data_IF_327129348517
#
_entry.id   IF_327129348517
#
_cell.length_a   1.000
_cell.length_b   1.000
_cell.length_c   1.000
_cell.angle_alpha   90.00
_cell.angle_beta   90.00
_cell.angle_gamma   90.00
#
_symmetry.space_group_name_H-M   'P 1'
#
loop_
_entity.id
_entity.type
_entity.pdbx_description
1 polymer ?
#
# COMPACT_ATOMS: atom_id res chain seq x y z
N UNK A 1 -21.15 26.67 -57.69
CA UNK A 1 -21.59 27.24 -56.02
C UNK A 1 -21.07 26.01 -55.48
N UNK A 2 -20.22 26.23 -54.31
CA UNK A 2 -19.59 25.82 -53.63
C UNK A 2 -19.15 25.57 -52.09
N UNK A 3 -20.07 24.98 -51.71
CA UNK A 3 -20.13 25.35 -49.63
C UNK A 3 -18.32 25.58 -49.44
N UNK A 4 -18.75 26.30 -47.89
CA UNK A 4 -17.57 26.60 -47.40
C UNK A 4 -16.81 25.80 -46.32
N UNK A 5 -15.85 25.57 -45.89
CA UNK A 5 -15.13 24.77 -45.01
C UNK A 5 -15.51 25.32 -43.79
N UNK A 6 -15.37 24.69 -42.69
CA UNK A 6 -14.78 24.96 -41.34
C UNK A 6 -13.73 25.32 -40.88
N UNK A 7 -13.23 26.22 -40.11
CA UNK A 7 -12.05 26.62 -39.89
C UNK A 7 -11.71 25.70 -38.42
N UNK A 8 -10.77 25.07 -38.12
CA UNK A 8 -9.94 24.52 -37.13
C UNK A 8 -9.09 25.40 -36.48
N UNK A 9 -9.12 25.61 -35.51
CA UNK A 9 -8.13 26.78 -34.44
C UNK A 9 -7.06 25.71 -33.91
N UNK A 10 -5.60 25.54 -33.81
CA UNK A 10 -4.82 25.12 -32.71
C UNK A 10 -4.10 25.14 -31.78
N UNK A 11 -4.78 24.66 -30.65
CA UNK A 11 -4.69 24.53 -29.15
C UNK A 11 -3.33 23.71 -29.16
N UNK A 12 -2.50 24.49 -28.47
CA UNK A 12 -1.08 24.69 -27.71
C UNK A 12 -0.74 23.50 -26.65
N UNK A 13 -0.20 22.81 -26.88
CA UNK A 13 0.27 21.94 -26.31
C UNK A 13 1.55 22.82 -25.69
N UNK A 14 1.08 22.53 -24.19
CA UNK A 14 1.81 23.32 -22.93
C UNK A 14 2.70 22.37 -22.07
N UNK A 15 3.92 22.04 -22.16
CA UNK A 15 5.23 21.39 -21.40
C UNK A 15 4.87 21.76 -20.10
N UNK A 16 4.59 21.32 -18.46
CA UNK A 16 5.06 21.69 -17.66
C UNK A 16 5.94 20.80 -16.90
N UNK A 17 6.90 21.78 -17.07
CA UNK A 17 7.98 21.65 -16.48
C UNK A 17 8.54 22.84 -14.77
N UNK A 18 8.16 22.13 -13.68
CA UNK A 18 8.23 22.98 -12.79
C UNK A 18 8.84 22.49 -11.62
N UNK A 19 10.00 23.10 -11.81
CA UNK A 19 10.69 22.93 -10.02
C UNK A 19 9.88 23.68 -8.87
N UNK A 20 9.85 22.90 -8.04
CA UNK A 20 9.43 23.88 -6.58
C UNK A 20 10.86 24.40 -5.92
N UNK A 21 10.53 25.55 -5.89
CA UNK A 21 11.85 26.29 -5.00
C UNK A 21 11.04 26.39 -3.44
N UNK A 22 11.88 26.37 -2.64
CA UNK A 22 11.89 26.10 -1.29
C UNK A 22 11.70 27.78 -0.93
N UNK A 23 11.17 28.62 -0.05
CA UNK A 23 11.13 29.83 0.77
C UNK A 23 11.89 29.45 1.54
N UNK A 24 13.10 30.18 2.39
CA UNK A 24 13.98 30.45 3.35
C UNK A 24 12.97 31.14 4.44
N UNK A 25 14.03 31.09 5.79
CA UNK A 25 13.35 31.30 6.70
C UNK A 25 13.33 32.94 7.53
N UNK A 26 12.43 33.34 7.96
CA UNK A 26 12.57 34.40 8.91
C UNK A 26 12.38 34.43 10.29
N UNK A 27 13.01 34.99 10.78
CA UNK A 27 13.39 34.88 12.73
C UNK A 27 12.36 35.94 13.01
N UNK A 28 11.41 35.52 14.17
CA UNK A 28 11.47 36.44 15.20
C UNK A 28 10.60 35.66 16.44
N UNK A 29 10.21 36.44 17.73
CA UNK A 29 10.67 35.34 19.53
C UNK A 29 9.55 35.07 19.63
N UNK A 30 10.00 33.95 20.93
CA UNK A 30 9.42 33.14 21.80
C UNK A 30 7.83 33.90 21.95
N UNK A 31 7.07 32.68 22.15
CA UNK A 31 5.92 32.30 22.73
C UNK A 31 6.49 31.12 22.95
N UNK A 32 6.20 30.90 24.58
CA UNK A 32 6.06 29.79 25.53
C UNK A 32 4.93 28.86 25.74
N UNK A 33 5.15 27.72 25.19
CA UNK A 33 3.80 26.51 24.86
C UNK A 33 3.64 25.58 25.94
N UNK A 34 2.90 25.90 26.53
CA UNK A 34 2.60 24.55 27.36
C UNK A 34 2.46 23.55 27.56
N UNK A 35 3.21 22.70 28.54
CA UNK A 35 3.59 21.49 27.96
C UNK A 35 2.48 20.42 27.47
N UNK A 36 3.32 19.97 26.25
CA UNK A 36 2.21 18.68 25.98
C UNK A 36 2.33 17.31 26.95
N UNK A 37 0.95 17.33 27.44
CA UNK A 37 0.67 15.51 28.35
C UNK A 37 0.49 14.55 27.16
N UNK A 38 1.87 13.97 26.75
CA UNK A 38 1.38 12.38 26.12
C UNK A 38 0.88 11.50 27.13
N UNK A 39 -0.45 11.83 26.64
CA UNK A 39 -1.43 10.70 27.31
C UNK A 39 -1.49 9.19 26.85
N UNK A 40 -0.47 8.48 26.89
CA UNK A 40 -0.70 7.06 26.91
C UNK A 40 -1.88 6.48 26.83
N UNK A 41 -2.31 6.34 25.36
CA UNK A 41 -4.03 5.80 25.24
C UNK A 41 -3.53 4.24 25.44
N UNK A 42 -4.05 3.20 26.14
CA UNK A 42 -4.10 2.04 26.45
C UNK A 42 -5.14 1.31 25.91
N UNK A 43 -4.75 1.06 25.02
CA UNK A 43 -5.30 -0.17 23.74
C UNK A 43 -6.22 -0.70 24.34
N UNK A 44 -7.62 -0.51 23.89
CA UNK A 44 -8.70 -1.72 24.19
C UNK A 44 -8.17 -3.31 23.85
N UNK A 45 -8.96 -3.83 25.17
CA UNK A 45 -8.61 -5.45 24.63
C UNK A 45 -9.59 -5.90 23.33
N UNK A 46 -10.47 -5.32 22.65
CA UNK A 46 -11.18 -5.63 21.67
C UNK A 46 -9.90 -4.78 20.47
N UNK A 47 -9.52 -3.86 20.86
CA UNK A 47 -8.67 -3.47 19.96
C UNK A 47 -7.11 -3.99 19.62
N UNK A 48 -6.36 -5.05 20.95
CA UNK A 48 -5.78 -6.15 20.79
C UNK A 48 -6.31 -7.10 20.37
N UNK A 49 -7.43 -7.69 20.32
CA UNK A 49 -7.90 -8.95 19.61
C UNK A 49 -7.91 -8.68 18.15
N UNK A 50 -8.35 -7.29 17.37
CA UNK A 50 -8.22 -7.24 16.14
C UNK A 50 -6.95 -6.97 15.54
N UNK A 51 -5.82 -6.76 16.02
CA UNK A 51 -4.85 -6.35 15.93
C UNK A 51 -4.23 -8.03 15.76
N UNK A 52 -4.27 -9.27 16.57
CA UNK A 52 -3.82 -9.86 16.43
C UNK A 52 -4.55 -11.19 15.40
N UNK A 53 -5.99 -10.62 14.96
CA UNK A 53 -6.86 -11.19 14.03
C UNK A 53 -6.12 -10.70 12.79
N UNK A 54 -5.45 -9.35 12.33
CA UNK A 54 -5.10 -8.94 11.11
C UNK A 54 -4.01 -9.00 11.26
N UNK A 55 -3.44 -9.65 12.00
CA UNK A 55 -1.16 -10.36 12.37
C UNK A 55 -1.74 -12.10 11.95
N UNK A 56 -2.75 -12.82 12.26
CA UNK A 56 -2.59 -13.72 12.28
C UNK A 56 -3.15 -14.32 10.45
N UNK A 57 -4.08 -13.48 9.80
CA UNK A 57 -4.48 -13.10 8.48
C UNK A 57 -2.96 -13.56 7.81
N UNK A 58 -2.46 -12.29 8.25
CA UNK A 58 -0.54 -11.84 7.38
C UNK A 58 0.26 -12.46 7.98
N UNK A 59 0.17 -13.64 9.00
CA UNK A 59 1.03 -14.49 9.53
C UNK A 59 1.16 -15.51 8.95
N UNK A 60 2.00 -15.50 6.81
CA UNK A 60 1.65 -16.26 6.48
C UNK A 60 1.69 -16.28 5.13
N UNK A 61 2.37 -16.80 4.09
CA UNK A 61 2.18 -16.37 2.77
C UNK A 61 0.79 -16.17 2.20
N UNK A 62 0.22 -14.96 1.56
CA UNK A 62 -1.07 -14.54 1.33
C UNK A 62 -1.85 -15.42 0.15
N UNK A 63 -1.87 -16.65 0.88
CA UNK A 63 -2.82 -17.61 -0.51
C UNK A 63 -3.83 -17.89 0.19
N UNK A 64 -5.09 -17.61 -1.28
CA UNK A 64 -6.04 -18.48 -1.21
C UNK A 64 -6.27 -19.55 -2.46
N UNK A 65 -7.26 -19.81 -3.14
CA UNK A 65 -7.26 -20.58 -3.96
C UNK A 65 -7.43 -20.06 -5.54
N UNK A 66 -6.38 -20.54 -6.21
CA UNK A 66 -6.36 -19.91 -7.56
C UNK A 66 -7.92 -19.89 -7.99
N UNK A 67 -8.07 -18.22 -8.40
CA UNK A 67 -9.72 -17.91 -9.45
C UNK A 67 -9.36 -17.62 -10.68
N UNK A 68 -9.92 -17.98 -11.29
CA UNK A 68 -10.09 -18.01 -12.96
C UNK A 68 -10.88 -16.42 -12.62
N UNK A 69 -10.75 -15.40 -14.39
CA UNK A 69 -11.41 -14.43 -14.19
C UNK A 69 -12.32 -13.63 -14.09
N UNK A 70 -13.73 -15.24 -14.04
CA UNK A 70 -14.99 -14.92 -13.83
C UNK A 70 -15.15 -14.73 -12.30
N UNK A 71 -14.66 -15.99 -11.51
CA UNK A 71 -14.81 -15.57 -10.33
C UNK A 71 -13.50 -14.78 -9.33
N UNK A 72 -12.83 -14.58 -9.96
CA UNK A 72 -12.23 -13.35 -9.61
C UNK A 72 -12.68 -11.94 -9.53
N UNK A 73 -13.09 -11.78 -10.82
CA UNK A 73 -14.41 -10.62 -10.30
C UNK A 73 -15.38 -10.43 -9.75
N UNK A 74 -16.16 -11.62 -9.65
CA UNK A 74 -16.95 -12.34 -8.55
C UNK A 74 -16.34 -11.70 -7.07
N UNK A 75 -15.48 -12.47 -7.25
CA UNK A 75 -14.17 -12.17 -5.69
C UNK A 75 -14.03 -10.18 -5.23
N UNK A 76 -13.89 -10.15 -6.13
CA UNK A 76 -13.49 -8.15 -6.62
C UNK A 76 -15.13 -7.68 -5.72
N UNK A 77 -16.11 -7.93 -6.50
CA UNK A 77 -17.64 -7.55 -6.38
C UNK A 77 -17.89 -7.82 -4.96
N UNK A 78 -17.52 -8.28 -4.48
CA UNK A 78 -17.69 -9.21 -2.69
C UNK A 78 -16.97 -8.10 -1.66
N UNK A 79 -15.84 -8.12 -2.09
CA UNK A 79 -14.71 -7.19 -1.50
C UNK A 79 -15.17 -6.27 -1.26
N UNK A 80 -15.81 -5.45 -2.14
CA UNK A 80 -16.59 -4.25 -2.32
C UNK A 80 -17.38 -3.82 -1.58
N UNK A 81 -18.74 -5.41 -1.49
CA UNK A 81 -19.61 -5.19 -0.94
C UNK A 81 -19.41 -5.24 0.99
N UNK A 82 -18.20 -5.83 0.68
CA UNK A 82 -18.47 -6.48 2.37
C UNK A 82 -17.35 -5.02 3.46
N UNK A 83 -16.93 -4.03 2.89
CA UNK A 83 -16.19 -2.81 2.88
C UNK A 83 -17.20 -2.28 3.56
N UNK A 84 -16.86 -1.56 5.16
CA UNK A 84 -16.83 -0.86 5.74
C UNK A 84 -15.99 0.41 6.08
N UNK A 85 -15.93 1.62 5.82
CA UNK A 85 -15.27 2.79 5.73
C UNK A 85 -15.31 3.51 7.06
N UNK A 86 -14.25 4.21 7.96
CA UNK A 86 -14.40 4.55 9.10
C UNK A 86 -14.93 5.79 8.54
N UNK A 87 -16.10 6.56 9.15
CA UNK A 87 -16.97 7.75 9.25
C UNK A 87 -16.26 8.70 9.99
N UNK A 88 -16.18 9.88 9.49
CA UNK A 88 -15.57 11.21 10.12
C UNK A 88 -14.21 11.75 10.07
N UNK A 89 -13.93 12.61 10.55
CA UNK A 89 -12.67 13.31 10.47
C UNK A 89 -11.52 12.34 11.05
N UNK A 90 -10.55 12.33 10.47
CA UNK A 90 -9.32 11.40 10.05
C UNK A 90 -8.29 12.73 11.26
N UNK A 91 -8.99 12.47 12.57
CA UNK A 91 -7.99 12.25 13.68
C UNK A 91 -6.78 11.30 13.60
N UNK A 92 -5.75 11.97 13.77
CA UNK A 92 -3.90 11.45 13.80
C UNK A 92 -4.06 9.86 13.86
N UNK A 93 -4.25 8.61 12.68
CA UNK A 93 -4.19 7.37 12.73
C UNK A 93 -2.52 6.58 12.57
N UNK A 94 -3.08 5.63 13.70
CA UNK A 94 -1.38 5.38 13.51
C UNK A 94 -1.02 4.12 12.36
N UNK A 95 -0.42 4.83 11.20
CA UNK A 95 0.08 4.05 9.62
C UNK A 95 0.28 2.63 10.56
N UNK A 96 -0.41 1.58 10.70
CA UNK A 96 -0.27 0.53 11.04
C UNK A 96 0.66 -0.40 9.87
N UNK A 97 -0.25 -0.19 8.20
CA UNK A 97 0.67 -0.49 7.24
C UNK A 97 1.99 -0.62 7.07
N UNK A 98 2.61 1.21 7.40
CA UNK A 98 3.74 1.80 7.55
C UNK A 98 4.47 0.95 8.40
N UNK A 99 3.73 1.25 9.82
CA UNK A 99 4.75 0.20 10.62
C UNK A 99 4.84 -1.44 10.57
N UNK A 100 4.13 -2.28 9.47
CA UNK A 100 4.22 -3.34 9.79
C UNK A 100 5.35 -3.39 8.16
N UNK A 101 5.17 -2.91 7.27
CA UNK A 101 6.34 -2.60 6.44
C UNK A 101 7.41 -2.38 6.97
N UNK A 102 7.78 -1.39 8.05
CA UNK A 102 9.26 -1.34 8.56
C UNK A 102 9.36 -2.36 9.70
N UNK A 103 8.55 -3.17 10.15
CA UNK A 103 8.95 -4.08 10.61
C UNK A 103 9.56 -5.55 9.75
N UNK A 104 8.56 -5.87 8.36
CA UNK A 104 9.17 -6.90 7.69
C UNK A 104 10.48 -6.35 6.76
N UNK A 105 10.34 -5.26 6.61
CA UNK A 105 12.07 -4.35 5.79
C UNK A 105 13.31 -4.79 7.03
N UNK A 106 13.20 -4.56 8.67
CA UNK A 106 13.80 -5.02 9.56
C UNK A 106 14.26 -6.63 9.46
N UNK A 107 13.10 -7.50 9.34
CA UNK A 107 13.32 -8.89 9.13
C UNK A 107 13.79 -9.31 8.14
N UNK A 108 13.62 -8.72 7.05
CA UNK A 108 14.45 -8.90 5.62
C UNK A 108 16.03 -8.88 5.64
N UNK A 109 16.35 -7.95 6.70
CA UNK A 109 17.58 -7.31 6.82
C UNK A 109 18.42 -8.18 7.56
N UNK A 110 17.61 -8.60 9.11
CA UNK A 110 18.57 -9.63 9.93
C UNK A 110 18.62 -10.73 8.94
N UNK A 111 17.76 -11.48 8.77
CA UNK A 111 17.36 -12.60 7.59
C UNK A 111 18.42 -12.34 6.54
N UNK A 112 18.80 -11.57 5.56
CA UNK A 112 20.05 -11.35 4.46
C UNK A 112 21.40 -10.88 5.39
N UNK A 113 21.53 -10.57 6.58
CA UNK A 113 22.84 -10.51 7.15
C UNK A 113 23.18 -11.96 7.71
N UNK A 114 22.23 -12.96 8.99
CA UNK A 114 22.17 -14.45 8.76
C UNK A 114 22.84 -14.84 7.83
N UNK A 115 22.20 -14.82 6.44
CA UNK A 115 22.39 -15.57 5.34
C UNK A 115 23.72 -15.39 4.47
N UNK A 116 24.09 -14.35 4.70
CA UNK A 116 25.46 -14.00 4.42
C UNK A 116 26.64 -14.59 5.15
N UNK A 117 26.20 -14.20 6.41
CA UNK A 117 26.91 -15.21 7.77
C UNK A 117 27.55 -16.60 7.54
N UNK A 118 26.02 -17.46 7.04
CA UNK A 118 26.04 -18.69 6.99
C UNK A 118 27.26 -19.43 5.56
N UNK A 119 26.58 -18.48 4.76
CA UNK A 119 27.00 -18.63 3.29
C UNK A 119 28.63 -17.97 3.22
N UNK A 120 29.01 -17.36 3.91
CA UNK A 120 30.60 -17.38 4.38
C UNK A 120 31.67 -18.19 5.55
N UNK A 121 30.44 -19.11 5.98
CA UNK A 121 30.83 -20.21 6.93
C UNK A 121 30.78 -21.58 6.09
N UNK A 122 30.74 -21.01 5.22
CA UNK A 122 30.02 -22.63 3.88
C UNK A 122 29.26 -23.32 4.49
N UNK A 123 28.00 -22.93 5.30
CA UNK A 123 27.06 -23.54 5.20
C UNK A 123 25.89 -23.55 3.91
N UNK A 124 25.19 -24.85 3.92
CA UNK A 124 24.54 -24.95 2.80
C UNK A 124 22.98 -24.28 3.75
N UNK A 125 22.25 -23.14 3.31
CA UNK A 125 20.52 -22.71 3.26
C UNK A 125 19.62 -23.28 2.54
N UNK A 126 20.45 -24.02 1.74
CA UNK A 126 19.10 -24.41 0.54
C UNK A 126 18.78 -23.17 -0.35
N UNK A 127 18.15 -23.95 -1.33
CA UNK A 127 17.78 -22.90 -3.12
C UNK A 127 17.14 -21.39 -2.41
N UNK A 128 16.15 -21.69 -1.43
CA UNK A 128 15.53 -20.19 -0.93
C UNK A 128 15.90 -19.51 -0.81
N UNK A 129 17.25 -19.79 0.25
CA UNK A 129 18.31 -18.92 1.07
C UNK A 129 18.97 -17.45 -0.01
N UNK A 130 19.56 -19.04 -1.16
CA UNK A 130 20.69 -18.73 -2.10
C UNK A 130 19.58 -17.50 -3.33
N UNK A 131 18.27 -18.36 -3.51
CA UNK A 131 17.53 -17.03 -4.25
C UNK A 131 17.45 -15.73 -3.88
N UNK A 132 17.36 -15.43 -2.41
CA UNK A 132 17.21 -14.45 -1.44
C UNK A 132 18.54 -13.64 -1.46
N UNK A 133 19.59 -14.21 -1.36
CA UNK A 133 20.33 -13.43 -1.50
C UNK A 133 20.78 -13.05 -2.86
N UNK A 134 20.43 -13.75 -3.68
CA UNK A 134 20.77 -13.30 -5.34
C UNK A 134 19.68 -11.91 -5.40
N UNK A 135 18.29 -11.82 -4.94
CA UNK A 135 17.58 -10.94 -5.37
C UNK A 135 17.21 -10.16 -4.01
N UNK A 136 18.23 -9.94 -3.40
CA UNK A 136 17.65 -8.87 -1.57
C UNK A 136 17.56 -7.63 -2.35
N UNK A 137 18.56 -7.51 -3.85
CA UNK A 137 18.78 -5.94 -4.04
C UNK A 137 16.87 -5.45 -5.04
N UNK A 138 16.22 -6.46 -5.30
CA UNK A 138 15.04 -6.19 -6.04
C UNK A 138 14.23 -5.74 -4.92
N UNK A 139 14.47 -6.22 -3.36
CA UNK A 139 13.08 -5.90 -2.74
C UNK A 139 13.79 -5.11 -1.99
N UNK A 140 14.85 -4.78 -1.82
CA UNK A 140 15.10 -3.11 -1.29
C UNK A 140 14.47 -2.22 -1.99
N UNK A 141 14.89 -2.48 -3.52
CA UNK A 141 14.59 -1.32 -4.76
C UNK A 141 13.01 -0.94 -4.29
N UNK A 142 11.81 -2.41 -4.47
CA UNK A 142 10.46 -2.20 -4.06
C UNK A 142 10.20 -1.33 -2.95
N UNK A 143 11.25 -1.38 -1.70
CA UNK A 143 10.45 -0.79 -0.34
C UNK A 143 10.93 0.47 -0.61
N UNK A 144 11.70 1.33 -1.42
CA UNK A 144 12.54 2.22 -1.57
C UNK A 144 11.37 2.62 -2.35
N UNK A 145 11.19 2.34 -3.79
CA UNK A 145 9.60 2.68 -4.72
C UNK A 145 8.36 2.87 -3.41
N UNK A 146 7.60 1.93 -2.50
CA UNK A 146 6.67 2.16 -1.83
C UNK A 146 7.00 3.19 -0.89
N UNK A 147 7.76 3.72 -0.40
CA UNK A 147 8.28 4.66 0.78
C UNK A 147 8.41 5.96 -0.45
N UNK A 148 8.87 5.89 -1.18
CA UNK A 148 9.01 7.73 -2.45
C UNK A 148 7.30 7.61 -2.60
N UNK A 149 6.67 6.80 -3.16
CA UNK A 149 5.06 6.64 -3.53
C UNK A 149 4.34 6.98 -2.62
N UNK A 150 4.65 6.66 -1.21
CA UNK A 150 3.28 5.87 -0.33
C UNK A 150 3.79 7.09 0.69
N UNK A 151 4.24 8.64 0.95
CA UNK A 151 4.81 9.55 1.65
C UNK A 151 3.52 9.52 2.75
N UNK A 152 4.00 9.70 3.99
CA UNK A 152 2.96 9.79 5.88
C UNK A 152 1.75 10.25 5.72
N UNK A 153 1.76 11.61 5.09
CA UNK A 153 0.93 12.50 4.69
C UNK A 153 -0.21 11.85 3.92
N UNK A 154 0.45 11.42 2.40
CA UNK A 154 -0.64 10.88 1.75
C UNK A 154 -1.53 9.37 2.19
N UNK A 155 -0.36 8.55 2.55
CA UNK A 155 -1.06 7.71 3.65
C UNK A 155 -2.57 8.15 4.65
N UNK A 156 -2.17 8.82 5.00
CA UNK A 156 -3.16 9.02 6.11
C UNK A 156 -4.33 9.76 5.46
N UNK A 157 -4.40 10.59 4.30
CA UNK A 157 -5.94 10.66 3.80
C UNK A 157 -6.26 9.61 2.85
N UNK A 158 -5.90 8.68 3.20
CA UNK A 158 -6.67 7.01 2.49
C UNK A 158 -7.95 6.43 3.43
N UNK A 159 -8.83 6.52 2.48
CA UNK A 159 -9.58 5.46 3.46
C UNK A 159 -9.61 4.29 3.77
N UNK A 160 -9.36 4.09 5.44
CA UNK A 160 -9.34 3.01 6.13
C UNK A 160 -10.50 2.46 6.69
N UNK A 161 -10.14 0.82 6.22
CA UNK A 161 -11.57 -0.10 7.11
C UNK A 161 -11.78 0.03 8.38
N UNK A 162 -13.58 -0.22 8.71
CA UNK A 162 -13.86 0.34 10.16
C UNK A 162 -14.11 -1.10 10.95
N UNK A 163 -13.96 -2.08 9.82
CA UNK A 163 -14.48 -3.88 10.00
C UNK A 163 -13.75 -4.76 9.53
N UNK A 164 -13.76 -5.64 10.08
CA UNK A 164 -12.63 -6.96 9.94
C UNK A 164 -11.88 -7.03 10.32
N UNK A 165 -10.75 -8.44 9.36
CA UNK A 165 -9.45 -8.78 9.75
C UNK A 165 -8.94 -7.37 9.57
N UNK A 166 -8.36 -6.84 8.69
CA UNK A 166 -8.03 -5.56 7.94
C UNK A 166 -8.34 -4.30 8.36
N UNK A 167 -8.92 -3.91 9.98
CA UNK A 167 -9.85 -2.85 10.54
C UNK A 167 -8.38 -1.86 11.01
N UNK A 168 -8.50 -0.44 10.42
CA UNK A 168 -7.53 0.62 10.47
C UNK A 168 -6.50 0.14 9.18
N UNK A 169 -6.58 -0.35 8.09
CA UNK A 169 -5.66 -0.52 7.44
C UNK A 169 -6.36 0.66 5.79
N UNK A 170 -5.42 0.97 5.13
CA UNK A 170 -6.47 1.39 4.10
C UNK A 170 -7.14 0.44 3.16
N UNK A 171 -8.16 0.73 2.36
CA UNK A 171 -8.85 0.08 1.72
C UNK A 171 -8.46 -0.17 0.34
N UNK A 172 -7.82 0.45 -0.24
CA UNK A 172 -6.70 0.07 -1.45
C UNK A 172 -5.80 -1.11 -0.75
N UNK A 173 -5.39 -1.29 0.30
CA UNK A 173 -4.65 -2.63 0.97
C UNK A 173 -4.93 -3.71 0.64
N UNK A 174 -6.63 -3.87 0.94
CA UNK A 174 -7.65 -5.03 0.52
C UNK A 174 -8.11 -5.22 -0.05
N UNK A 175 -8.11 -4.25 -1.55
CA UNK A 175 -8.34 -4.70 -2.13
C UNK A 175 -7.06 -5.50 -3.62
N UNK A 176 -5.52 -4.33 -3.09
CA UNK A 176 -4.32 -5.78 -3.12
C UNK A 176 -4.36 -6.79 -2.72
N UNK A 177 -4.15 -7.16 -1.66
CA UNK A 177 -4.27 -8.83 -0.91
C UNK A 177 -5.75 -9.24 -1.40
N UNK A 178 -6.63 -9.02 -1.65
CA UNK A 178 -7.82 -9.84 -2.39
C UNK A 178 -7.23 -10.39 -3.95
N UNK A 179 -6.74 -9.07 -4.36
CA UNK A 179 -6.08 -10.15 -5.74
C UNK A 179 -4.35 -10.84 -5.56
N UNK A 180 -3.83 -10.70 -4.67
CA UNK A 180 -2.74 -11.37 -4.84
C UNK A 180 -2.78 -12.80 -4.04
N UNK A 181 -3.88 -13.10 -3.16
CA UNK A 181 -4.17 -14.27 -2.58
C UNK A 181 -4.79 -15.11 -3.39
N UNK A 182 -5.46 -14.66 -5.05
CA UNK A 182 -5.92 -14.96 -5.80
C UNK A 182 -5.47 -15.61 -6.85
N UNK A 183 -4.27 -15.47 -7.38
CA UNK A 183 -3.60 -15.27 -8.51
C UNK A 183 -2.08 -15.87 -8.13
N UNK A 184 -1.80 -16.27 -7.19
CA UNK A 184 -0.67 -17.05 -6.91
C UNK A 184 0.52 -16.16 -7.01
N UNK A 185 0.19 -14.80 -6.16
CA UNK A 185 1.17 -13.86 -6.46
C UNK A 185 1.46 -13.00 -7.82
N UNK A 186 0.85 -13.76 -9.06
CA UNK A 186 0.90 -13.64 -10.37
C UNK A 186 -0.04 -12.46 -10.86
N UNK A 187 1.12 -11.10 -10.75
CA UNK A 187 0.07 -9.87 -11.14
C UNK A 187 0.89 -9.25 -12.26
N UNK A 188 0.00 -8.87 -13.52
CA UNK A 188 -0.33 -8.08 -14.21
C UNK A 188 -1.53 -7.31 -14.76
N UNK A 189 -1.09 -6.57 -15.68
CA UNK A 189 -2.11 -5.19 -15.88
C UNK A 189 -3.54 -6.20 -16.04
N UNK A 190 -3.78 -7.41 -16.78
CA UNK A 190 -4.70 -8.06 -17.00
C UNK A 190 -5.72 -8.09 -16.50
N UNK A 191 -5.47 -8.73 -14.75
CA UNK A 191 -5.83 -9.10 -14.05
C UNK A 191 -6.46 -7.99 -12.79
N UNK A 192 -5.28 -7.23 -12.95
CA UNK A 192 -5.18 -5.83 -11.94
C UNK A 192 -7.00 -4.85 -12.31
N UNK A 193 -6.55 -4.76 -14.13
CA UNK A 193 -7.76 -4.39 -14.40
C UNK A 193 -9.08 -4.91 -14.12
N UNK A 194 -9.10 -5.91 -14.61
CA UNK A 194 -10.49 -6.38 -14.29
C UNK A 194 -10.51 -6.69 -12.79
N UNK A 195 -10.05 -6.77 -11.99
CA UNK A 195 -10.18 -6.42 -10.69
C UNK A 195 -10.96 -5.30 -10.06
N UNK A 196 -10.24 -4.61 -10.45
CA UNK A 196 -9.99 -3.07 -10.26
C UNK A 196 -11.26 -2.57 -11.25
N UNK A 197 -12.01 -2.96 -12.15
CA UNK A 197 -13.04 -2.32 -12.79
C UNK A 197 -14.15 -3.31 -11.96
N UNK A 198 -14.32 -4.53 -11.74
CA UNK A 198 -15.49 -5.40 -11.31
C UNK A 198 -15.71 -4.70 -9.57
N UNK A 199 -14.61 -4.34 -8.72
CA UNK A 199 -14.47 -3.72 -7.40
C UNK A 199 -15.29 -2.39 -7.55
N UNK A 200 -14.94 -1.41 -8.77
CA UNK A 200 -15.69 -0.31 -9.08
C UNK A 200 -17.25 -0.17 -9.58
N UNK A 201 -17.37 -0.98 -10.21
CA UNK A 201 -18.68 -1.35 -10.62
C UNK A 201 -19.61 -1.61 -9.18
N UNK A 202 -19.52 -1.67 -8.07
CA UNK A 202 -19.99 -1.77 -7.07
C UNK A 202 -19.48 -0.24 -6.08
N UNK A 203 -18.62 0.04 -5.81
CA UNK A 203 -18.35 0.83 -5.27
C UNK A 203 -17.00 1.76 -5.49
N UNK A 204 -17.06 2.78 -6.05
CA UNK A 204 -16.07 3.61 -6.51
C UNK A 204 -14.75 4.00 -5.51
N UNK A 205 -13.30 3.39 -6.10
CA UNK A 205 -12.36 4.64 -5.52
C UNK A 205 -12.16 5.69 -5.68
N UNK A 206 -11.60 6.26 -4.93
CA UNK A 206 -11.19 7.57 -4.88
C UNK A 206 -9.74 7.79 -5.65
N UNK A 207 -9.27 8.80 -6.78
CA UNK A 207 -8.30 8.80 -7.49
C UNK A 207 -6.54 8.95 -6.64
N UNK A 208 -7.25 8.99 -5.57
CA UNK A 208 -6.16 8.52 -4.23
C UNK A 208 -5.72 7.52 -4.28
N UNK A 209 -6.94 6.56 -3.89
CA UNK A 209 -7.04 5.39 -4.08
C UNK A 209 -6.24 4.39 -5.07
N UNK A 210 -6.53 4.84 -6.25
CA UNK A 210 -6.14 4.00 -7.47
C UNK A 210 -4.41 4.83 -7.68
N UNK A 211 -3.96 6.13 -7.02
CA UNK A 211 -2.85 6.24 -7.04
C UNK A 211 -2.05 5.30 -6.01
N UNK A 212 -2.23 5.16 -4.83
CA UNK A 212 -1.75 4.25 -3.95
C UNK A 212 -2.15 2.67 -4.44
N UNK A 213 -2.67 2.29 -5.33
CA UNK A 213 -2.74 0.32 -5.52
C UNK A 213 -1.36 0.02 -5.90
N UNK A 214 -0.21 0.54 -7.14
CA UNK A 214 0.70 0.27 -7.19
C UNK A 214 1.90 0.36 -5.71
N UNK A 215 1.96 0.48 -5.04
CA UNK A 215 2.28 0.90 -3.50
C UNK A 215 1.70 -0.57 -2.71
N UNK A 216 0.39 -0.64 -2.55
CA UNK A 216 -0.83 -1.62 -1.80
C UNK A 216 0.23 -2.95 -2.35
N UNK A 217 0.20 -3.51 -3.84
CA UNK A 217 0.34 -4.58 -4.34
C UNK A 217 1.90 -4.79 -4.19
N UNK A 218 3.33 -3.94 -4.42
CA UNK A 218 4.42 -4.25 -3.48
C UNK A 218 4.49 -4.39 -2.28
N UNK A 219 3.47 -3.52 -1.67
CA UNK A 219 3.44 -3.89 0.17
C UNK A 219 3.46 -5.44 0.09
N UNK A 220 2.16 -5.77 -0.02
CA UNK A 220 1.17 -7.06 -0.24
C UNK A 220 1.95 -8.24 -0.24
N UNK A 221 3.00 -8.07 -1.44
CA UNK A 221 4.37 -8.92 -2.07
C UNK A 221 5.71 -9.16 -1.07
N UNK A 222 5.87 -8.28 -0.40
CA UNK A 222 6.76 -8.34 0.05
C UNK A 222 6.33 -9.01 1.76
N UNK A 223 5.48 -8.70 2.25
CA UNK A 223 4.76 -9.04 3.67
C UNK A 223 4.65 -10.78 3.80
#
# INVERSE_FOLDING_TARGET
MTPPRPRVSPVAVRHFNGAYAQPAIEDSPSARRPGLRFRHRMSSRAERRRVAASEELLVGPIRGELLGADHLAARARAVARGQRLVAGPVRWRPARLLARLADTSRLLADAHKRLNAAAAAGLDAGPAAEWLLDNYYVVQEHLQEVRASLPGRYYRELPELASGPLTGYPRAYEVAIALISHTEARIDMENVDLFVEAFQGVTPLTLGELWAMPAMLRIGLIE
#
